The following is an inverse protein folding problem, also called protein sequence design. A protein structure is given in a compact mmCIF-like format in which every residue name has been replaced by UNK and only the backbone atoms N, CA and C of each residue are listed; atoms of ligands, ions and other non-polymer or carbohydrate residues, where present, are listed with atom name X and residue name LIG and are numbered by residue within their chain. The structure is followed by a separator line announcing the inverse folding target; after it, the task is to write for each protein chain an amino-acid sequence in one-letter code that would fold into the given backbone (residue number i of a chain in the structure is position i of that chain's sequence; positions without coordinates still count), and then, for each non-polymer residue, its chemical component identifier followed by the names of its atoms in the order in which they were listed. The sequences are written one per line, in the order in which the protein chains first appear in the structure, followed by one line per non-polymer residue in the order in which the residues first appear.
data_IF_415489696279
#
_entry.id   IF_415489696279
#
_cell.length_a   1.000
_cell.length_b   1.000
_cell.length_c   1.000
_cell.angle_alpha   90.00
_cell.angle_beta   90.00
_cell.angle_gamma   90.00
#
_symmetry.space_group_name_H-M   'P 1'
#
loop_
_entity.id
_entity.type
_entity.pdbx_description
1 polymer ?
#
# COMPACT_ATOMS: atom_id res chain seq x y z
N UNK A 1 -3.17 -18.35 -20.80
CA UNK A 1 -3.71 -18.48 -21.87
C UNK A 1 -4.13 -20.26 -21.97
N UNK A 2 -2.83 -20.89 -22.09
CA UNK A 2 -3.50 -22.57 -22.04
C UNK A 2 -4.21 -22.99 -21.11
N UNK A 3 -3.78 -22.49 -19.85
CA UNK A 3 -4.95 -23.32 -18.68
C UNK A 3 -6.52 -22.77 -19.22
N UNK A 4 -6.91 -21.52 -19.33
CA UNK A 4 -8.10 -20.95 -19.61
C UNK A 4 -8.60 -21.61 -20.42
N UNK A 5 -7.72 -22.29 -21.46
CA UNK A 5 -8.25 -22.51 -22.93
C UNK A 5 -8.94 -24.14 -22.46
N UNK A 6 -8.08 -24.86 -21.88
CA UNK A 6 -8.00 -26.42 -21.32
C UNK A 6 -9.24 -26.38 -20.47
N UNK A 7 -9.32 -25.37 -19.82
CA UNK A 7 -10.53 -25.48 -18.16
C UNK A 7 -11.72 -24.73 -19.52
N UNK A 8 -11.57 -24.47 -20.34
CA UNK A 8 -13.14 -24.16 -21.03
C UNK A 8 -13.74 -25.42 -22.13
N UNK A 9 -12.68 -26.12 -22.56
CA UNK A 9 -12.78 -27.11 -22.95
C UNK A 9 -12.97 -28.36 -22.53
N UNK A 10 -12.60 -28.61 -21.43
CA UNK A 10 -12.83 -29.78 -19.92
C UNK A 10 -14.12 -30.25 -19.83
N UNK A 11 -14.83 -31.27 -19.88
CA UNK A 11 -15.63 -31.83 -19.28
C UNK A 11 -16.25 -31.81 -17.78
N UNK A 12 -15.05 -31.81 -17.27
CA UNK A 12 -15.06 -31.64 -15.60
C UNK A 12 -13.77 -30.34 -15.55
N UNK A 13 -14.34 -29.37 -15.92
CA UNK A 13 -13.36 -28.37 -15.21
C UNK A 13 -12.68 -28.29 -13.67
N UNK A 14 -11.38 -28.55 -13.44
CA UNK A 14 -10.87 -28.43 -12.34
C UNK A 14 -11.04 -26.73 -11.28
N UNK A 15 -11.23 -25.90 -12.30
CA UNK A 15 -11.79 -24.13 -11.60
C UNK A 15 -13.06 -23.73 -12.66
N UNK A 16 -14.40 -23.47 -12.18
CA UNK A 16 -15.40 -23.12 -13.00
C UNK A 16 -15.03 -21.42 -13.50
N UNK A 17 -14.95 -21.31 -14.64
CA UNK A 17 -15.14 -19.52 -14.64
C UNK A 17 -16.52 -18.88 -14.33
N UNK A 18 -17.33 -19.49 -14.37
CA UNK A 18 -18.51 -18.78 -13.78
C UNK A 18 -18.64 -17.41 -12.86
N UNK A 19 -18.02 -17.88 -11.84
CA UNK A 19 -17.54 -15.97 -11.24
C UNK A 19 -17.38 -15.29 -11.64
N UNK A 20 -16.42 -15.50 -12.97
CA UNK A 20 -15.70 -14.10 -13.84
C UNK A 20 -16.92 -13.58 -14.67
N UNK A 21 -17.88 -13.88 -14.85
CA UNK A 21 -19.36 -13.52 -15.20
C UNK A 21 -20.27 -13.03 -14.74
N UNK A 22 -19.79 -13.10 -13.38
CA UNK A 22 -21.06 -12.19 -12.11
C UNK A 22 -20.36 -10.91 -11.99
N UNK A 23 -21.26 -9.97 -12.01
CA UNK A 23 -20.66 -8.50 -11.97
C UNK A 23 -20.24 -7.89 -10.42
N UNK A 24 -21.07 -8.67 -9.22
CA UNK A 24 -20.63 -8.57 -8.28
C UNK A 24 -18.98 -9.15 -7.95
N UNK A 25 -18.75 -10.58 -8.40
CA UNK A 25 -17.74 -11.34 -7.90
C UNK A 25 -16.73 -10.33 -8.68
N UNK A 26 -16.52 -9.70 -10.28
CA UNK A 26 -15.59 -9.04 -10.80
C UNK A 26 -15.16 -7.87 -10.30
N UNK A 27 -16.64 -6.90 -9.57
CA UNK A 27 -16.43 -5.60 -8.32
C UNK A 27 -15.76 -5.99 -7.36
N UNK A 28 -16.08 -7.53 -6.26
CA UNK A 28 -15.23 -7.47 -5.66
C UNK A 28 -13.78 -8.30 -6.06
N UNK A 29 -13.32 -8.74 -6.81
CA UNK A 29 -11.92 -8.95 -7.14
C UNK A 29 -11.33 -8.17 -7.15
N UNK A 30 -12.01 -6.78 -8.35
CA UNK A 30 -11.19 -5.36 -8.77
C UNK A 30 -10.38 -4.75 -7.26
N UNK A 31 -11.23 -4.26 -6.54
CA UNK A 31 -11.51 -4.12 -5.02
C UNK A 31 -10.70 -4.65 -4.40
N UNK A 32 -10.42 -5.77 -4.28
CA UNK A 32 -9.78 -6.74 -3.14
C UNK A 32 -8.09 -6.48 -4.09
N UNK A 33 -7.71 -6.45 -5.80
CA UNK A 33 -6.58 -6.06 -5.94
C UNK A 33 -6.15 -5.24 -5.35
N UNK A 34 -7.29 -3.85 -5.45
CA UNK A 34 -7.11 -2.35 -5.10
C UNK A 34 -6.34 -2.04 -3.84
N UNK A 35 -7.49 -2.83 -3.07
CA UNK A 35 -7.22 -2.92 -1.78
C UNK A 35 -5.50 -3.42 -1.41
N UNK A 36 -5.18 -4.38 -1.63
CA UNK A 36 -3.74 -4.98 -1.59
C UNK A 36 -2.54 -4.17 -2.70
N UNK A 37 -2.88 -3.62 -3.88
CA UNK A 37 -2.54 -2.76 -4.53
C UNK A 37 -2.10 -1.04 -3.42
N UNK A 38 -2.72 -0.98 -2.75
CA UNK A 38 -2.53 0.19 -1.54
C UNK A 38 -1.96 -0.28 -0.46
N UNK A 39 -2.08 -1.63 -0.18
CA UNK A 39 -1.13 -2.31 0.99
C UNK A 39 -0.12 -2.54 0.34
N UNK A 40 0.74 -2.88 -0.41
CA UNK A 40 1.73 -2.81 -1.00
C UNK A 40 2.51 -1.80 -0.99
N UNK A 41 2.17 -0.41 -0.78
CA UNK A 41 2.96 0.77 -0.62
C UNK A 41 4.01 1.09 0.40
N UNK A 42 3.65 -0.40 1.13
CA UNK A 42 5.15 -0.85 2.26
C UNK A 42 6.45 -0.78 1.34
N UNK A 43 6.47 -0.78 0.35
CA UNK A 43 7.88 -0.71 -0.17
C UNK A 43 8.46 0.80 -0.50
N UNK A 44 7.68 1.70 -0.46
CA UNK A 44 7.89 2.96 0.03
C UNK A 44 8.31 3.70 0.93
N UNK A 45 7.44 2.39 2.21
CA UNK A 45 7.77 2.95 3.30
C UNK A 45 9.08 2.40 4.06
N UNK A 46 9.50 1.01 3.20
CA UNK A 46 11.00 0.75 3.64
C UNK A 46 12.12 1.29 2.92
N UNK A 47 11.39 1.57 1.90
CA UNK A 47 12.70 2.55 0.72
C UNK A 47 13.10 3.84 2.27
N UNK A 48 11.63 4.62 2.93
CA UNK A 48 12.19 5.74 3.22
C UNK A 48 12.98 5.57 4.76
N UNK A 49 12.69 4.29 5.29
CA UNK A 49 13.11 4.01 6.40
C UNK A 49 14.46 3.44 6.43
N UNK A 50 15.03 2.99 5.44
CA UNK A 50 16.58 2.43 5.30
C UNK A 50 17.31 3.27 4.56
N UNK A 51 16.56 4.13 3.43
CA UNK A 51 17.69 5.29 2.79
C UNK A 51 17.60 6.21 4.00
N UNK A 52 16.28 6.92 4.24
CA UNK A 52 16.27 8.17 4.77
C UNK A 52 16.84 8.54 5.95
N UNK A 53 15.42 7.01 6.89
CA UNK A 53 16.13 7.27 8.31
C UNK A 53 17.12 6.12 8.84
N UNK A 54 17.74 6.06 7.79
CA UNK A 54 19.34 4.96 8.24
C UNK A 54 18.41 3.73 9.45
N UNK A 55 16.95 3.69 9.51
CA UNK A 55 16.92 2.41 10.53
C UNK A 55 16.56 1.13 10.40
N UNK A 56 17.68 0.38 10.89
CA UNK A 56 18.06 -1.29 10.76
C UNK A 56 16.76 -1.88 10.31
N UNK A 57 16.83 -2.91 9.91
CA UNK A 57 15.88 -4.05 9.48
C UNK A 57 14.72 -4.58 10.69
N UNK A 58 15.58 -4.80 11.79
CA UNK A 58 15.12 -5.11 12.87
C UNK A 58 13.97 -4.14 13.44
N UNK A 59 14.79 -2.76 13.48
CA UNK A 59 13.31 -2.40 14.25
C UNK A 59 12.28 -1.76 12.84
N UNK A 60 12.87 -1.94 11.30
CA UNK A 60 11.88 -1.80 10.39
C UNK A 60 10.83 -3.20 10.16
N UNK A 61 10.60 -4.23 11.11
CA UNK A 61 10.10 -5.42 11.43
C UNK A 61 8.92 -5.40 12.11
N UNK A 62 9.87 -4.53 13.64
CA UNK A 62 8.96 -4.21 14.87
C UNK A 62 8.25 -3.07 14.42
N UNK A 63 8.07 -2.37 13.28
CA UNK A 63 6.93 -1.35 13.24
C UNK A 63 5.69 -2.14 12.42
N UNK A 64 5.53 -3.36 11.93
CA UNK A 64 4.69 -4.04 11.06
C UNK A 64 3.58 -4.69 12.06
N UNK A 65 4.42 -4.61 13.55
CA UNK A 65 3.52 -5.23 14.50
C UNK A 65 2.51 -4.54 14.84
N UNK A 66 2.42 -3.04 15.36
CA UNK A 66 1.45 -2.52 14.58
C UNK A 66 0.39 -2.41 13.34
N UNK A 67 0.53 -2.76 12.72
CA UNK A 67 -0.58 -3.91 12.15
C UNK A 67 -1.59 -4.49 12.64
N UNK A 68 -1.28 -5.38 13.68
CA UNK A 68 -1.86 -6.42 14.26
C UNK A 68 -2.98 -5.64 15.26
N UNK A 69 -2.78 -5.01 16.49
CA UNK A 69 -3.85 -4.49 16.40
C UNK A 69 -5.15 -3.75 15.88
N UNK A 70 -4.56 -2.64 14.60
CA UNK A 70 -5.57 -3.09 13.39
C UNK A 70 -6.16 -3.53 12.69
N UNK A 71 -5.72 -4.63 12.67
CA UNK A 71 -6.52 -5.86 11.89
C UNK A 71 -7.64 -6.29 12.95
N UNK A 72 -7.27 -6.25 14.31
CA UNK A 72 -8.00 -6.92 15.27
C UNK A 72 -9.27 -6.02 15.81
N UNK A 73 -9.10 -4.59 15.37
CA UNK A 73 -9.58 -3.83 15.64
C UNK A 73 -10.83 -4.24 14.46
N UNK A 74 -10.07 -4.25 13.27
CA UNK A 74 -11.20 -4.03 11.83
C UNK A 74 -11.75 -5.20 11.99
N UNK A 75 -11.27 -6.42 12.47
CA UNK A 75 -12.11 -7.76 12.09
C UNK A 75 -13.41 -7.62 13.22
N UNK A 76 -13.03 -6.66 14.16
CA UNK A 76 -14.32 -6.60 15.64
C UNK A 76 -15.24 -5.50 15.32
N UNK A 77 -14.53 -4.14 14.38
CA UNK A 77 -15.81 -3.79 13.83
C UNK A 77 -16.72 -4.65 12.74
N UNK A 78 -15.61 -5.17 11.75
CA UNK A 78 -16.91 -6.03 10.87
C UNK A 78 -17.43 -6.94 11.14
N UNK A 79 -17.39 -7.66 12.79
CA UNK A 79 -18.28 -8.41 12.97
C UNK A 79 -19.54 -8.29 13.30
N UNK A 80 -18.97 -6.52 14.59
CA UNK A 80 -20.08 -5.99 14.96
C UNK A 80 -20.95 -5.30 14.39
N UNK A 81 -20.34 -4.97 13.11
CA UNK A 81 -21.76 -4.11 11.83
C UNK A 81 -22.30 -4.93 11.37
N UNK A 82 -21.83 -6.38 11.00
CA UNK A 82 -22.58 -7.68 10.05
C UNK A 82 -23.61 -7.73 11.39
N UNK A 83 -23.24 -7.94 12.75
CA UNK A 83 -24.32 -8.67 13.65
C UNK A 83 -25.63 -7.32 14.08
N UNK A 84 -25.31 -6.25 14.07
CA UNK A 84 -26.64 -5.31 14.49
C UNK A 84 -27.02 -4.57 13.13
N UNK A 85 -25.91 -4.69 12.24
CA UNK A 85 -26.85 -3.43 11.36
C UNK A 85 -26.99 -4.27 10.13
N UNK A 86 -28.25 -4.43 9.76
CA UNK A 86 -28.42 -5.39 8.58
C UNK A 86 -28.39 -4.67 7.09
N UNK A 87 -27.77 -3.79 7.18
CA UNK A 87 -27.46 -2.79 6.12
C UNK A 87 -26.80 -1.49 6.29
N UNK A 88 -26.31 -0.80 4.85
CA UNK A 88 -25.42 -0.10 4.77
C UNK A 88 -23.77 -0.37 4.53
N UNK A 89 -23.78 -1.24 4.10
CA UNK A 89 -22.52 -2.00 3.51
C UNK A 89 -21.46 -0.55 2.85
N UNK A 90 -22.09 -0.03 2.18
CA UNK A 90 -21.32 1.35 1.57
C UNK A 90 -20.76 2.44 2.97
N UNK A 91 -21.51 2.78 3.79
CA UNK A 91 -20.61 2.61 4.79
C UNK A 91 -19.10 2.27 5.69
N UNK A 92 -19.53 0.79 5.56
CA UNK A 92 -18.08 -0.03 5.64
C UNK A 92 -17.63 0.17 4.85
N UNK A 93 -17.52 0.04 3.75
CA UNK A 93 -16.29 0.26 2.63
C UNK A 93 -15.78 1.76 2.82
N UNK A 94 -16.60 2.62 2.81
CA UNK A 94 -16.09 4.21 3.13
C UNK A 94 -14.86 4.52 4.20
N UNK A 95 -15.73 3.99 5.33
CA UNK A 95 -14.93 3.76 6.50
C UNK A 95 -13.12 3.10 5.91
N UNK A 96 -13.70 1.99 5.64
CA UNK A 96 -12.16 1.68 5.19
C UNK A 96 -11.22 2.38 4.36
N UNK A 97 -11.88 2.35 3.16
CA UNK A 97 -11.28 3.92 1.90
C UNK A 97 -11.02 4.70 3.19
N UNK A 98 -11.52 5.96 3.69
CA UNK A 98 -11.21 6.20 4.45
C UNK A 98 -9.88 6.38 5.35
N UNK A 99 -9.82 4.95 6.15
CA UNK A 99 -8.98 4.57 6.80
C UNK A 99 -7.15 4.77 5.91
N UNK A 100 -7.72 4.43 4.59
CA UNK A 100 -5.99 4.37 3.60
C UNK A 100 -5.77 6.08 3.36
N UNK A 101 -7.04 6.04 3.02
CA UNK A 101 -7.29 8.49 2.88
C UNK A 101 -6.12 8.97 4.04
N UNK A 102 -6.36 8.74 5.59
CA UNK A 102 -6.17 9.28 6.24
C UNK A 102 -4.85 8.66 6.93
N UNK A 103 -4.22 7.33 5.65
CA UNK A 103 -3.07 6.60 6.49
C UNK A 103 -2.13 6.88 4.82
N UNK A 104 -2.85 7.73 3.60
CA UNK A 104 -1.85 8.24 3.02
C UNK A 104 -1.65 9.94 3.33
N UNK A 105 -2.56 10.38 3.72
CA UNK A 105 -2.61 11.49 4.32
C UNK A 105 -1.32 12.20 5.65
N UNK A 106 -1.26 10.86 6.32
CA UNK A 106 -0.68 11.04 7.52
C UNK A 106 0.99 10.77 7.00
N UNK A 107 0.92 10.15 6.07
CA UNK A 107 2.62 9.84 5.76
C UNK A 107 2.54 10.95 4.41
N UNK A 108 2.12 11.64 3.44
CA UNK A 108 2.50 13.07 3.02
C UNK A 108 2.47 14.21 3.93
N UNK A 109 2.10 14.20 4.60
CA UNK A 109 2.52 15.63 5.97
C UNK A 109 3.51 15.08 6.66
N UNK A 110 4.00 13.50 7.20
CA UNK A 110 4.66 13.47 7.94
C UNK A 110 5.90 12.78 7.57
N UNK A 111 5.93 12.73 6.52
CA UNK A 111 7.62 12.42 5.90
C UNK A 111 8.52 13.53 5.69
N UNK A 112 9.23 13.38 6.66
CA UNK A 112 10.29 14.28 6.38
C UNK A 112 11.93 13.89 6.90
N UNK A 113 12.88 14.40 6.65
CA UNK A 113 14.38 13.54 6.69
C UNK A 113 14.35 13.53 8.52
N UNK A 114 13.55 14.71 9.33
CA UNK A 114 14.02 14.67 10.75
C UNK A 114 13.08 13.93 11.53
N UNK A 115 11.72 13.00 10.56
CA UNK A 115 11.05 12.66 10.99
C UNK A 115 11.59 11.46 12.37
N UNK A 116 10.56 11.60 13.22
CA UNK A 116 10.73 10.51 14.47
C UNK A 116 10.32 9.14 14.05
N UNK A 117 10.84 8.00 14.26
CA UNK A 117 10.21 6.44 13.78
C UNK A 117 8.35 6.73 14.60
N UNK A 118 8.39 7.06 15.25
CA UNK A 118 7.16 6.66 16.13
C UNK A 118 5.87 7.70 15.75
N UNK A 119 6.44 8.61 14.46
CA UNK A 119 4.99 9.11 14.18
C UNK A 119 4.67 8.35 13.19
N UNK A 120 5.20 7.09 12.74
CA UNK A 120 4.76 6.17 11.54
C UNK A 120 3.59 4.79 12.45
N UNK A 121 3.34 4.65 13.71
CA UNK A 121 2.83 3.46 14.17
C UNK A 121 1.41 4.13 14.07
N UNK A 122 0.68 5.64 14.02
CA UNK A 122 -0.33 5.32 13.85
C UNK A 122 -1.17 5.36 12.36
N UNK A 123 0.04 5.56 11.19
CA UNK A 123 -0.34 5.36 9.74
C UNK A 123 -0.85 3.80 9.76
N UNK A 124 0.29 3.15 10.28
CA UNK A 124 0.82 1.30 10.13
C UNK A 124 -0.93 1.11 10.65
N UNK A 125 -0.83 1.37 11.78
CA UNK A 125 -1.98 0.93 12.51
C UNK A 125 -3.93 1.50 11.67
N UNK A 126 -3.92 2.80 10.92
CA UNK A 126 -4.78 2.99 10.33
C UNK A 126 -4.86 2.18 8.79
N UNK A 127 -4.10 1.52 8.41
CA UNK A 127 -3.36 1.03 7.12
C UNK A 127 -4.01 -0.61 7.65
N UNK A 128 -3.36 -0.83 8.63
CA UNK A 128 -4.41 -2.40 9.51
C UNK A 128 -5.82 -2.41 9.22
N UNK A 129 -6.24 -1.73 10.22
CA UNK A 129 -7.65 -1.53 9.95
C UNK A 129 -8.57 -1.15 8.71
N UNK A 130 -7.74 -0.46 8.08
CA UNK A 130 -8.84 -0.12 6.51
C UNK A 130 -8.63 -1.33 5.75
N UNK A 131 -7.27 -1.81 6.08
CA UNK A 131 -7.29 -3.20 4.81
C UNK A 131 -8.46 -4.44 5.41
N UNK A 132 -8.09 -4.95 7.00
CA UNK A 132 -9.28 -5.84 7.61
C UNK A 132 -10.65 -4.92 7.00
N UNK A 133 -11.10 -4.18 7.27
CA UNK A 133 -12.48 -4.17 6.98
C UNK A 133 -13.04 -4.40 5.53
N UNK A 134 -11.38 -3.94 4.72
CA UNK A 134 -12.44 -3.50 3.36
C UNK A 134 -11.96 -5.32 2.81
N UNK A 135 -11.27 -6.52 2.84
CA UNK A 135 -10.48 -7.72 2.96
C UNK A 135 -12.23 -8.16 3.03
N UNK A 136 -12.70 -8.03 4.50
CA UNK A 136 -14.14 -9.12 4.94
C UNK A 136 -14.80 -8.61 3.67
N UNK A 137 -15.15 -6.93 3.99
CA UNK A 137 -16.31 -6.22 3.13
C UNK A 137 -16.26 -7.11 1.50
N UNK A 138 -14.87 -6.66 1.20
CA UNK A 138 -15.29 -7.21 -0.12
C UNK A 138 -15.10 -8.87 -0.89
N UNK A 139 -14.39 -9.73 0.45
CA UNK A 139 -14.83 -10.95 -0.04
C UNK A 139 -16.02 -11.61 0.25
N UNK A 140 -17.11 -11.14 1.17
CA UNK A 140 -18.49 -11.56 1.38
C UNK A 140 -19.35 -10.61 0.06
N UNK A 141 -18.93 -9.80 -0.46
CA UNK A 141 -19.38 -8.90 -1.35
C UNK A 141 -19.24 -10.07 -2.39
N UNK A 142 -18.04 -10.18 -2.85
CA UNK A 142 -17.97 -11.03 -3.53
C UNK A 142 -18.43 -12.58 -3.87
N UNK A 143 -19.27 -13.54 -2.58
CA UNK A 143 -19.77 -14.42 -3.00
C UNK A 143 -21.69 -14.61 -2.47
N UNK A 144 -21.71 -13.16 -2.29
CA UNK A 144 -23.68 -12.54 -2.06
C UNK A 144 -24.36 -13.32 -2.80
N UNK A 145 -24.04 -13.35 -4.01
CA UNK A 145 -25.02 -14.36 -5.06
C UNK A 145 -24.14 -15.15 -6.13
N UNK A 146 -23.33 -15.89 -5.41
CA UNK A 146 -22.46 -17.07 -5.68
C UNK A 146 -23.51 -18.41 -5.73
N UNK A 147 -23.70 -19.08 -6.47
CA UNK A 147 -24.42 -20.30 -6.27
C UNK A 147 -23.60 -21.19 -5.77
N UNK A 148 -23.23 -22.01 -4.32
CA UNK A 148 -22.45 -22.47 -3.48
C UNK A 148 -21.71 -23.65 -4.29
N UNK A 149 -21.93 -24.08 -5.32
CA UNK A 149 -20.89 -24.82 -6.00
C UNK A 149 -19.91 -24.57 -7.15
N UNK A 150 -20.20 -23.24 -6.78
CA UNK A 150 -18.54 -22.40 -7.66
C UNK A 150 -17.89 -21.14 -6.42
N UNK A 151 -18.42 -21.87 -4.65
CA UNK A 151 -17.85 -20.88 -3.90
C UNK A 151 -16.11 -21.10 -4.27
N UNK A 152 -15.94 -22.56 -4.37
CA UNK A 152 -13.99 -23.02 -4.74
C UNK A 152 -13.23 -22.19 -5.67
N UNK A 153 -14.28 -22.47 -6.71
CA UNK A 153 -13.58 -21.72 -7.97
C UNK A 153 -13.72 -20.24 -7.61
N UNK A 154 -14.32 -19.49 -6.70
CA UNK A 154 -14.47 -18.26 -6.44
C UNK A 154 -13.36 -17.98 -5.42
N UNK A 155 -13.16 -18.85 -4.72
CA UNK A 155 -11.71 -18.47 -3.52
C UNK A 155 -10.96 -18.39 -4.03
N UNK A 156 -10.54 -19.25 -5.35
CA UNK A 156 -9.42 -19.36 -5.83
C UNK A 156 -9.25 -17.90 -7.09
N UNK A 157 -9.93 -17.89 -7.08
CA UNK A 157 -9.92 -16.00 -7.79
C UNK A 157 -9.74 -14.83 -7.03
N UNK A 158 -10.36 -15.44 -6.19
CA UNK A 158 -10.21 -14.13 -4.55
C UNK A 158 -8.60 -14.16 -4.49
N UNK A 159 -7.97 -15.81 -4.15
CA UNK A 159 -6.68 -15.73 -3.47
C UNK A 159 -5.58 -15.29 -4.97
N UNK A 160 -6.07 -15.79 -6.24
CA UNK A 160 -5.24 -14.90 -7.49
C UNK A 160 -4.72 -13.78 -7.60
N UNK A 161 -5.79 -13.42 -7.67
CA UNK A 161 -5.87 -11.64 -7.42
C UNK A 161 -5.63 -10.75 -6.40
N UNK A 162 -6.02 -11.19 -5.03
CA UNK A 162 -5.66 -10.33 -4.20
C UNK A 162 -3.65 -10.98 -4.18
N UNK A 163 -3.29 -12.21 -3.79
CA UNK A 163 -2.46 -12.96 -3.29
C UNK A 163 -1.00 -12.84 -4.34
N UNK A 164 -1.49 -13.03 -5.41
CA UNK A 164 -0.66 -13.37 -6.89
C UNK A 164 -0.38 -11.70 -7.64
N UNK A 165 -1.46 -11.84 -8.28
CA UNK A 165 -1.56 -10.68 -9.31
C UNK A 165 -1.33 -9.40 -8.88
N UNK A 166 -2.25 -9.02 -8.05
CA UNK A 166 -2.18 -7.72 -6.70
C UNK A 166 -0.46 -7.17 -6.33
N UNK A 167 0.22 -8.05 -6.02
CA UNK A 167 1.52 -7.84 -4.94
C UNK A 167 2.31 -7.43 -5.98
N UNK A 168 2.40 -8.43 -7.26
CA UNK A 168 3.38 -8.68 -8.17
C UNK A 168 3.42 -6.87 -9.40
N UNK A 169 1.81 -6.15 -9.96
CA UNK A 169 1.97 -5.51 -10.28
C UNK A 169 2.10 -4.25 -9.61
N UNK A 170 1.86 -4.09 -8.44
CA UNK A 170 2.06 -3.00 -7.17
C UNK A 170 3.53 -2.60 -7.20
N UNK A 171 4.27 -3.97 -7.09
CA UNK A 171 6.01 -4.16 -6.53
C UNK A 171 6.10 -3.34 -7.68
N UNK A 172 5.90 -3.82 -8.81
CA UNK A 172 6.78 -3.51 -10.08
C UNK A 172 6.09 -1.76 -10.36
N UNK A 173 4.88 -1.54 -10.10
CA UNK A 173 4.63 -0.45 -10.20
C UNK A 173 5.25 0.64 -9.67
N UNK A 174 5.42 0.14 -7.98
CA UNK A 174 5.57 1.16 -7.40
C UNK A 174 7.27 1.49 -7.46
N UNK A 175 8.21 0.43 -7.49
CA UNK A 175 9.94 0.26 -7.89
C UNK A 175 10.12 1.01 -9.47
N UNK A 176 8.78 0.81 -10.12
CA UNK A 176 9.43 1.63 -11.70
C UNK A 176 9.35 3.57 -11.31
N UNK A 177 8.13 3.46 -10.61
CA UNK A 177 7.77 4.94 -10.53
C UNK A 177 9.02 5.85 -9.43
N UNK A 178 9.24 5.18 -8.58
CA UNK A 178 9.82 5.58 -7.53
C UNK A 178 10.90 6.45 -8.56
N UNK A 179 12.08 4.90 -9.27
CA UNK A 179 13.11 4.42 -9.91
C UNK A 179 13.42 6.07 -11.00
N UNK A 180 12.09 5.90 -11.61
CA UNK A 180 12.25 7.44 -12.64
C UNK A 180 11.72 8.60 -12.05
N UNK A 181 11.10 9.00 -10.65
CA UNK A 181 10.66 9.80 -10.30
C UNK A 181 11.93 10.75 -9.40
N UNK A 182 13.32 9.60 -9.07
CA UNK A 182 14.30 9.73 -8.11
C UNK A 182 15.00 10.40 -9.25
N UNK A 183 15.25 9.54 -10.17
CA UNK A 183 15.85 10.10 -11.33
C UNK A 183 15.79 11.51 -11.76
N UNK A 184 14.53 11.84 -12.22
CA UNK A 184 13.71 12.89 -12.39
C UNK A 184 14.54 14.27 -11.47
N UNK A 185 14.40 13.78 -10.33
CA UNK A 185 14.88 15.05 -9.36
C UNK A 185 15.81 14.55 -8.98
N UNK A 186 16.93 14.11 -9.24
CA UNK A 186 18.24 13.76 -8.46
C UNK A 186 18.50 15.14 -10.05
N UNK A 187 18.05 14.47 -11.30
CA UNK A 187 18.79 15.53 -12.28
C UNK A 187 18.37 16.92 -12.24
N UNK A 188 16.98 16.87 -11.75
CA UNK A 188 16.60 18.65 -11.33
C UNK A 188 17.58 19.76 -10.38
N UNK A 189 17.16 18.06 -9.16
CA UNK A 189 17.96 19.08 -7.90
C UNK A 189 20.00 19.03 -9.02
N UNK A 190 20.78 18.33 -9.37
CA UNK A 190 21.80 18.85 -9.89
C UNK A 190 22.04 19.61 -10.78
N UNK A 191 21.31 20.20 -11.74
CA UNK A 191 21.09 21.22 -12.39
C UNK A 191 21.41 22.67 -11.73
N UNK A 192 20.70 22.65 -10.02
CA UNK A 192 20.57 23.62 -9.28
C UNK A 192 22.00 23.82 -8.40
N UNK A 193 22.43 22.77 -8.84
CA UNK A 193 24.02 23.03 -7.46
C UNK A 193 24.88 23.27 -8.31
N UNK A 194 25.20 24.33 -8.31
CA UNK A 194 25.91 24.66 -8.60
C UNK A 194 27.78 25.12 -7.41
N UNK A 195 28.60 25.50 -7.90
CA UNK A 195 29.54 25.99 -6.86
C UNK A 195 29.31 27.22 -6.81
N UNK A 196 28.17 28.19 -7.51
CA UNK A 196 27.50 29.57 -7.44
C UNK A 196 27.01 29.63 -6.21
N UNK A 197 26.28 28.24 -5.89
CA UNK A 197 25.13 28.46 -4.79
C UNK A 197 25.60 28.51 -3.18
N UNK A 198 25.49 29.50 -2.48
CA UNK A 198 25.93 29.66 -1.20
C UNK A 198 25.74 28.19 -0.23
N UNK A 199 24.44 28.29 -0.11
CA UNK A 199 24.33 26.69 0.55
C UNK A 199 24.95 25.62 0.09
N UNK A 200 25.42 25.21 -1.12
CA UNK A 200 26.02 23.92 -1.49
C UNK A 200 27.64 24.31 -1.70
N UNK A 201 28.06 25.23 -1.93
CA UNK A 201 29.16 25.77 -1.79
C UNK A 201 29.55 25.66 -0.15
N UNK A 202 28.86 26.14 1.26
CA UNK A 202 28.75 25.65 2.37
C UNK A 202 29.04 24.01 3.02
N UNK A 203 28.25 23.81 2.38
CA UNK A 203 27.84 22.18 2.75
C UNK A 203 29.34 21.43 2.19
N UNK A 204 29.82 21.74 1.12
CA UNK A 204 30.58 20.80 0.48
C UNK A 204 32.58 21.40 1.36
N UNK A 205 32.40 22.87 1.70
CA UNK A 205 33.48 23.24 2.36
C UNK A 205 33.72 22.80 4.07
N UNK A 206 32.25 22.75 4.53
CA UNK A 206 31.89 21.74 5.79
C UNK A 206 32.55 20.01 5.78
N UNK A 207 32.24 19.68 5.02
CA UNK A 207 32.42 18.22 4.87
C UNK A 207 33.56 17.81 4.41
N UNK A 208 34.46 18.99 3.48
CA UNK A 208 35.92 19.29 3.25
C UNK A 208 37.03 19.69 4.35
N UNK A 209 36.32 20.50 5.33
CA UNK A 209 36.80 21.06 6.59
C UNK A 209 36.81 19.56 8.03
N UNK A 210 35.48 19.04 7.64
CA UNK A 210 35.39 17.52 8.86
C UNK A 210 36.71 16.75 8.03
N UNK A 211 36.36 16.88 7.20
CA UNK A 211 37.63 15.34 6.58
C UNK A 211 39.08 16.16 6.82
N UNK A 212 39.52 16.82 6.75
CA UNK A 212 40.88 17.49 7.28
C UNK A 212 41.00 17.21 8.29
N UNK A 213 40.10 17.67 9.31
CA UNK A 213 40.22 17.23 10.45
C UNK A 213 40.15 15.90 11.02
N UNK A 214 39.80 14.58 10.44
CA UNK A 214 40.20 13.45 10.12
C UNK A 214 41.51 13.02 10.33
N UNK A 215 42.34 14.12 9.08
CA UNK A 215 43.59 13.80 8.91
C UNK A 215 43.72 13.00 7.50
N UNK A 216 42.43 13.56 6.55
CA UNK A 216 43.09 13.11 5.31
C UNK A 216 43.34 13.63 4.38
N UNK A 217 44.25 13.27 3.39
CA UNK A 217 45.00 14.72 2.26
C UNK A 217 43.94 14.44 1.39
N UNK A 218 44.39 16.42 1.06
CA UNK A 218 43.33 16.79 0.11
C UNK A 218 42.38 16.04 -1.23
N UNK A 219 43.00 15.19 -1.89
CA UNK A 219 42.29 14.83 -2.89
C UNK A 219 41.63 13.70 -1.86
N UNK A 220 41.93 12.77 -1.30
CA UNK A 220 40.72 12.06 -0.31
C UNK A 220 39.56 12.80 0.09
N UNK A 221 39.77 14.06 0.82
CA UNK A 221 38.99 15.16 1.35
C UNK A 221 37.98 15.35 0.17
N UNK A 222 38.96 15.92 -0.97
CA UNK A 222 37.62 16.53 -1.84
C UNK A 222 36.59 15.45 -2.14
N UNK A 223 37.22 14.43 -2.31
CA UNK A 223 35.75 12.98 -3.01
C UNK A 223 34.88 12.67 -2.02
N UNK A 224 35.81 12.55 -0.20
CA UNK A 224 35.24 12.69 0.27
C UNK A 224 33.85 13.73 0.51
N UNK A 225 34.43 15.14 0.54
CA UNK A 225 33.39 15.87 0.35
C UNK A 225 32.22 15.92 -0.77
N UNK A 226 32.82 15.85 -1.85
CA UNK A 226 31.69 15.51 -3.23
C UNK A 226 30.93 14.11 -2.67
N UNK A 227 31.17 12.98 -2.22
CA UNK A 227 30.27 11.67 -2.31
C UNK A 227 29.16 12.44 -1.09
N UNK A 228 29.30 12.65 0.63
CA UNK A 228 28.86 13.82 0.55
C UNK A 228 27.56 14.64 0.22
N UNK A 229 28.24 14.69 -0.64
CA UNK A 229 26.86 16.11 -1.46
C UNK A 229 26.30 15.53 -2.19
N UNK A 230 26.50 14.09 -2.63
CA UNK A 230 26.12 13.46 -3.74
C UNK A 230 24.94 12.61 -3.18
N UNK A 231 25.52 12.72 -1.83
CA UNK A 231 24.36 11.71 -0.95
C UNK A 231 23.49 12.53 -0.20
N UNK A 232 23.79 13.31 -0.23
CA UNK A 232 22.79 14.63 0.27
C UNK A 232 21.51 14.33 -1.28
N UNK A 233 22.14 15.19 -1.83
CA UNK A 233 21.02 15.21 -3.14
C UNK A 233 20.11 13.88 -3.47
N UNK A 234 20.62 12.78 -3.03
CA UNK A 234 20.25 11.31 -3.16
C UNK A 234 19.04 11.17 -2.37
N UNK A 235 18.76 11.64 -1.04
CA UNK A 235 17.91 11.74 0.13
C UNK A 235 17.09 12.62 -0.21
N UNK A 236 17.78 13.63 -1.01
CA UNK A 236 16.63 14.35 -1.49
C UNK A 236 15.68 14.29 -2.25
N UNK A 237 16.43 13.97 -3.51
CA UNK A 237 15.47 13.19 -4.60
C UNK A 237 14.27 12.70 -4.37
N UNK A 238 15.17 11.55 -3.29
CA UNK A 238 13.80 9.86 -3.02
C UNK A 238 13.21 10.94 -2.35
N UNK A 239 13.19 11.73 -1.27
CA UNK A 239 11.93 12.18 -0.37
C UNK A 239 11.02 13.02 -1.48
N UNK A 240 11.26 13.84 -2.12
CA UNK A 240 10.85 14.34 -3.28
C UNK A 240 9.66 13.56 -3.75
N UNK A 241 10.56 11.98 -4.74
CA UNK A 241 9.92 11.46 -5.51
C UNK A 241 9.21 10.68 -4.17
N UNK A 242 9.56 9.62 -3.21
CA UNK A 242 8.29 9.36 -2.30
C UNK A 242 7.31 10.10 -1.93
N UNK A 243 7.51 11.75 -1.69
CA UNK A 243 6.12 12.51 -1.23
C UNK A 243 5.61 12.67 -2.98
N UNK A 244 6.05 13.05 -3.99
CA UNK A 244 4.87 12.30 -5.02
C UNK A 244 4.20 11.56 -5.27
N UNK A 245 4.76 10.34 -5.13
CA UNK A 245 4.12 9.43 -5.24
C UNK A 245 2.92 9.30 -4.19
N UNK A 246 3.01 9.71 -3.06
CA UNK A 246 2.27 9.12 -2.04
C UNK A 246 1.15 10.59 -2.20
N UNK A 247 1.46 11.73 -2.70
CA UNK A 247 -0.13 12.80 -3.21
C UNK A 247 -0.48 12.07 -4.00
N UNK A 248 -0.03 11.43 -4.96
CA UNK A 248 -0.95 10.67 -5.84
C UNK A 248 -1.76 9.74 -5.39
N UNK A 249 -1.18 8.96 -4.54
CA UNK A 249 -1.58 7.56 -3.65
C UNK A 249 -3.16 8.26 -2.84
N UNK A 250 -2.79 9.27 -1.96
CA UNK A 250 -3.65 10.45 -1.10
C UNK A 250 -4.69 10.60 -2.26
N UNK A 251 -4.93 11.58 -3.46
CA UNK A 251 -5.90 11.71 -4.53
C UNK A 251 -6.42 10.19 -5.19
N UNK A 252 -5.79 9.32 -5.50
CA UNK A 252 -6.50 8.41 -6.14
C UNK A 252 -7.23 7.17 -4.87
N UNK A 253 -6.84 7.30 -3.68
CA UNK A 253 -7.38 6.83 -2.27
C UNK A 253 -8.71 7.85 -2.07
N UNK A 254 -9.22 8.81 -2.09
CA UNK A 254 -9.67 9.58 -2.29
C UNK A 254 -11.13 9.51 -2.98
N UNK A 255 -10.04 9.89 -4.34
CA UNK A 255 -11.51 9.45 -5.55
C UNK A 255 -12.33 8.40 -5.79
N UNK A 256 -11.30 7.16 -5.10
CA UNK A 256 -11.81 5.75 -4.95
C UNK A 256 -12.81 5.97 -4.06
N UNK A 257 -12.69 6.34 -2.58
CA UNK A 257 -13.70 6.60 -1.37
C UNK A 257 -14.57 6.61 -1.89
N UNK A 258 -14.85 8.29 -2.98
CA UNK A 258 -15.76 9.13 -3.35
C UNK A 258 -16.92 8.28 -4.70
N UNK A 259 -15.79 7.53 -5.38
CA UNK A 259 -16.77 6.61 -6.38
C UNK A 259 -17.44 5.40 -5.94
N UNK A 260 -16.90 4.69 -4.30
CA UNK A 260 -17.30 3.69 -3.81
C UNK A 260 -18.61 4.19 -3.54
N UNK A 261 -19.03 5.10 -3.33
CA UNK A 261 -20.55 6.02 -2.91
C UNK A 261 -21.46 5.69 -3.46
N UNK A 262 -21.24 5.93 -5.05
CA UNK A 262 -22.02 6.50 -6.29
C UNK A 262 -22.07 4.36 -6.42
N UNK A 263 -21.18 3.54 -6.45
CA UNK A 263 -21.65 2.12 -6.43
C UNK A 263 -23.03 1.34 -6.35
N UNK A 264 -23.44 1.12 -6.67
CA UNK A 264 -25.03 0.59 -6.04
C UNK A 264 -24.48 -1.00 -5.72
N UNK A 265 -23.92 -0.70 -4.78
CA UNK A 265 -23.62 -1.79 -3.78
C UNK A 265 -24.86 -2.44 -2.99
N UNK A 266 -25.77 -3.61 -2.59
CA UNK A 266 -26.70 -3.95 -2.32
C UNK A 266 -27.12 -3.53 -0.81
N UNK A 267 -28.30 -3.32 -0.63
CA UNK A 267 -28.58 -2.51 0.76
C UNK A 267 -28.46 -3.66 2.09
N UNK A 268 -28.76 -4.84 1.76
CA UNK A 268 -28.01 -6.02 3.04
C UNK A 268 -27.36 -7.50 2.16
N UNK A 269 -26.33 -7.30 3.17
CA UNK A 269 -25.51 -8.65 3.44
C UNK A 269 -26.14 -9.53 4.49
N UNK A 270 -27.00 -10.75 3.88
CA UNK A 270 -27.46 -11.28 5.01
C UNK A 270 -26.72 -12.42 5.26
N UNK A 271 -25.48 -11.91 6.59
CA UNK A 271 -24.56 -13.29 6.90
C UNK A 271 -25.50 -14.21 7.75
N UNK A 272 -26.62 -15.25 7.40
CA UNK A 272 -27.01 -16.06 8.53
C UNK A 272 -25.69 -16.77 8.85
N UNK A 273 -25.35 -16.69 9.99
CA UNK A 273 -24.51 -17.64 10.94
C UNK A 273 -25.39 -18.71 10.64
N UNK A 274 -25.08 -19.89 9.97
CA UNK A 274 -25.77 -21.34 10.53
C UNK A 274 -25.87 -21.25 12.10
N UNK A 275 -26.86 -21.53 12.54
CA UNK A 275 -27.03 -22.35 13.97
C UNK A 275 -26.56 -23.58 13.67
N UNK A 276 -25.25 -23.94 14.47
CA UNK A 276 -24.83 -25.77 14.22
C UNK A 276 -26.17 -26.45 14.63
N UNK A 277 -26.21 -27.43 14.11
CA UNK A 277 -27.19 -28.43 14.37
C UNK A 277 -28.51 -28.80 14.36
N UNK A 278 -29.04 -28.03 13.00
CA UNK A 278 -30.76 -28.77 13.13
C UNK A 278 -30.97 -28.67 11.19
N UNK A 279 -30.31 -28.24 10.74
CA UNK A 279 -30.16 -28.39 9.02
C UNK A 279 -29.42 -28.99 8.33
N UNK A 280 -28.83 -30.44 9.23
CA UNK A 280 -28.58 -31.57 8.14
C UNK A 280 -29.13 -32.55 8.27
N UNK A 281 -31.02 -32.77 8.22
CA UNK A 281 -31.72 -33.95 8.07
C UNK A 281 -31.87 -33.81 6.40
#
# INVERSE_FOLDING_TARGET
ALFIWYQYHSERPYVNLAPLYQPKAIIGYFYMMLVMFFSTSTTLLTSYLTSILKVDSTHTYSLYTYLLPGYVLGAFICFWWFRWQRWRFRFLIAGGMSCFVLFFGSLYFGISPDSRYEMLYFPIFLRGLGMMILIIAFALFAVEDLNPKYLLSNAFFLIIFRSVLSPIMATSFYSNILYRLEQKYMYSLSETVTLADPLAASRYNQALGNAFTQGHPYDEAAQMATNTLYNTLQQQSLLLALKEILGYLLVISLFIAIVSRFIPFHKTIRVTFAKTGDDMV
#
